data_IF_809280032346
#
_entry.id   IF_809280032346
#
_cell.length_a   1.000
_cell.length_b   1.000
_cell.length_c   1.000
_cell.angle_alpha   90.00
_cell.angle_beta   90.00
_cell.angle_gamma   90.00
#
_symmetry.space_group_name_H-M   'P 1'
#
loop_
_entity.id
_entity.type
_entity.pdbx_description
1 polymer ?
#
# COMPACT_ATOMS: atom_id res chain seq x y z
N UNK A 1 17.23 18.82 14.31
CA UNK A 1 16.25 17.48 13.72
C UNK A 1 16.97 17.16 12.14
N UNK A 2 17.62 16.22 11.87
CA UNK A 2 17.95 15.70 10.60
C UNK A 2 16.03 15.39 9.68
N UNK A 3 16.36 16.40 8.36
CA UNK A 3 14.83 16.06 7.38
C UNK A 3 14.89 14.61 7.56
N UNK A 4 13.90 14.08 7.02
CA UNK A 4 13.42 12.10 7.54
C UNK A 4 14.01 11.80 5.72
N UNK A 5 14.73 10.78 5.59
CA UNK A 5 15.16 10.32 4.49
C UNK A 5 14.14 9.73 3.96
N UNK A 6 13.68 9.91 2.71
CA UNK A 6 12.71 9.39 1.72
C UNK A 6 13.20 8.44 0.36
N UNK A 7 12.49 7.60 0.30
CA UNK A 7 12.61 6.18 -0.57
C UNK A 7 11.24 6.13 -1.25
N UNK A 8 12.07 5.90 -2.95
CA UNK A 8 10.70 5.95 -4.05
C UNK A 8 11.27 4.33 -4.57
N UNK A 9 10.59 3.28 -3.97
CA UNK A 9 10.59 1.73 -4.09
C UNK A 9 9.62 1.58 -5.35
N UNK A 10 9.96 0.80 -6.64
CA UNK A 10 8.22 0.26 -6.98
C UNK A 10 9.09 -1.12 -7.04
N UNK A 11 7.92 -2.23 -7.35
CA UNK A 11 7.38 -3.15 -7.31
C UNK A 11 8.86 -4.07 -8.00
N UNK A 12 9.64 -5.32 -7.53
CA UNK A 12 10.22 -6.36 -8.46
C UNK A 12 9.68 -6.49 -10.16
N UNK A 13 10.50 -6.32 -10.95
CA UNK A 13 10.62 -6.00 -12.09
C UNK A 13 9.47 -5.08 -12.87
N UNK A 14 9.21 -3.95 -12.29
CA UNK A 14 9.00 -2.88 -12.58
C UNK A 14 9.54 -1.87 -13.20
N UNK A 15 9.52 -1.19 -14.00
CA UNK A 15 10.04 -0.35 -14.35
C UNK A 15 11.61 -0.67 -14.71
N UNK A 16 12.04 -1.96 -15.04
CA UNK A 16 13.31 -2.36 -15.40
C UNK A 16 13.54 -3.02 -16.73
N UNK A 17 14.68 -2.99 -17.89
CA UNK A 17 14.96 -3.51 -18.54
C UNK A 17 15.89 -3.94 -19.25
N UNK A 18 15.90 -4.73 -20.14
CA UNK A 18 17.45 -5.71 -20.67
C UNK A 18 17.36 -6.53 -19.16
N UNK A 19 18.86 -7.01 -19.27
CA UNK A 19 19.19 -8.13 -18.18
C UNK A 19 18.79 -7.96 -16.99
N UNK A 20 18.27 -6.98 -16.28
CA UNK A 20 17.59 -6.30 -15.13
C UNK A 20 16.02 -7.58 -14.93
N UNK A 21 15.89 -7.80 -16.34
CA UNK A 21 14.72 -8.77 -16.67
C UNK A 21 14.33 -10.13 -16.62
N UNK A 22 15.60 -10.50 -15.90
CA UNK A 22 16.19 -12.15 -16.13
C UNK A 22 15.48 -13.10 -15.86
N UNK A 23 15.15 -12.35 -14.18
CA UNK A 23 14.31 -13.62 -13.07
C UNK A 23 12.51 -13.07 -13.41
N UNK A 24 12.32 -12.49 -14.07
CA UNK A 24 10.88 -11.36 -14.22
C UNK A 24 10.16 -12.16 -15.24
N UNK A 25 9.04 -12.78 -14.43
CA UNK A 25 7.92 -13.68 -14.86
C UNK A 25 6.55 -13.20 -14.95
N UNK A 26 5.46 -13.44 -16.40
CA UNK A 26 4.39 -12.71 -16.61
C UNK A 26 3.88 -12.54 -15.36
N UNK A 27 3.65 -13.57 -14.31
CA UNK A 27 2.86 -13.51 -12.81
C UNK A 27 3.19 -12.35 -12.22
N UNK A 28 4.38 -11.55 -12.21
CA UNK A 28 4.77 -10.51 -11.53
C UNK A 28 4.04 -9.48 -11.68
N UNK A 29 3.81 -9.22 -13.25
CA UNK A 29 2.77 -8.33 -14.10
C UNK A 29 1.31 -8.22 -13.47
N UNK A 30 0.89 -10.09 -13.28
CA UNK A 30 -0.64 -10.42 -13.31
C UNK A 30 -0.97 -10.55 -11.85
N UNK A 31 -1.20 -11.91 -12.13
CA UNK A 31 -2.11 -13.06 -10.47
C UNK A 31 -1.09 -12.41 -9.28
N UNK A 32 0.37 -12.42 -9.31
CA UNK A 32 1.35 -12.94 -8.21
C UNK A 32 1.75 -11.33 -8.08
N UNK A 33 1.13 -10.02 -8.31
CA UNK A 33 1.68 -8.82 -7.98
C UNK A 33 1.95 -8.48 -6.90
N UNK A 34 1.12 -8.91 -6.24
CA UNK A 34 1.78 -8.91 -4.42
C UNK A 34 2.03 -9.91 -4.08
N UNK A 35 2.78 -11.14 -4.87
CA UNK A 35 2.95 -12.93 -4.05
C UNK A 35 4.19 -12.35 -3.17
N UNK A 36 4.02 -13.32 -2.27
CA UNK A 36 5.12 -13.53 -1.22
C UNK A 36 6.79 -13.19 -1.37
N UNK A 37 7.03 -13.60 -2.50
CA UNK A 37 8.90 -13.35 -2.98
C UNK A 37 8.52 -11.53 -3.36
N UNK A 38 7.64 -10.72 -3.59
CA UNK A 38 7.54 -9.98 -3.49
C UNK A 38 7.51 -9.14 -2.79
N UNK A 39 6.79 -9.73 -1.89
CA UNK A 39 6.35 -8.95 -0.54
C UNK A 39 7.54 -9.20 0.48
N UNK A 40 8.58 -9.85 0.30
CA UNK A 40 10.01 -10.35 1.01
C UNK A 40 10.98 -8.98 0.18
N UNK A 41 11.04 -9.33 -1.11
CA UNK A 41 12.03 -8.61 -1.52
C UNK A 41 11.72 -7.35 -1.67
N UNK A 42 10.70 -6.61 -1.14
CA UNK A 42 10.41 -5.19 -0.64
C UNK A 42 10.51 -4.57 -0.02
N UNK A 43 10.61 -5.95 1.46
CA UNK A 43 10.90 -5.85 2.75
C UNK A 43 12.91 -5.61 2.52
N UNK A 44 12.89 -6.67 2.66
CA UNK A 44 14.56 -6.83 2.09
C UNK A 44 15.73 -5.27 1.81
N UNK A 45 14.74 -4.62 0.39
CA UNK A 45 15.00 -3.24 0.18
C UNK A 45 14.45 -2.40 1.26
N UNK A 46 13.81 -2.15 1.91
CA UNK A 46 13.45 -1.41 3.17
C UNK A 46 14.88 -1.76 3.91
N UNK A 47 14.91 -2.69 4.10
CA UNK A 47 15.83 -3.06 5.35
C UNK A 47 16.83 -2.78 5.15
N UNK A 48 17.45 -2.60 3.75
CA UNK A 48 18.94 -1.86 3.44
C UNK A 48 18.75 -0.67 3.28
N UNK A 49 17.88 0.04 3.11
CA UNK A 49 17.47 1.64 2.64
C UNK A 49 17.55 1.79 4.52
N UNK A 50 17.45 1.45 5.62
CA UNK A 50 16.89 1.80 6.62
C UNK A 50 18.58 1.97 7.44
N UNK A 51 19.24 0.70 7.27
CA UNK A 51 20.54 0.56 7.18
C UNK A 51 21.37 1.74 6.52
N UNK A 52 21.34 1.76 5.60
CA UNK A 52 21.91 3.21 5.28
C UNK A 52 21.83 4.54 5.51
N UNK A 53 20.66 4.53 5.98
CA UNK A 53 20.03 5.71 6.63
C UNK A 53 20.14 5.81 8.18
N UNK A 54 20.32 4.78 8.91
CA UNK A 54 20.32 5.06 10.26
C UNK A 54 19.17 4.62 11.11
N UNK A 55 17.94 4.43 10.40
CA UNK A 55 16.76 4.51 10.66
C UNK A 55 16.11 3.47 11.37
N UNK A 56 15.60 4.46 12.85
CA UNK A 56 14.95 2.77 13.40
C UNK A 56 13.22 2.57 13.09
N UNK A 57 12.62 3.51 12.27
CA UNK A 57 10.98 3.66 12.61
C UNK A 57 10.88 4.37 11.07
N UNK A 58 9.82 3.47 10.03
CA UNK A 58 9.53 3.38 9.23
C UNK A 58 7.69 4.50 9.16
N UNK A 59 7.65 5.07 8.04
CA UNK A 59 6.58 5.69 7.28
C UNK A 59 6.11 4.70 5.91
N UNK A 60 5.04 4.03 5.79
CA UNK A 60 4.75 3.67 4.45
C UNK A 60 4.01 4.36 3.78
N UNK A 61 4.39 4.80 2.36
CA UNK A 61 3.24 5.51 1.98
C UNK A 61 3.39 4.72 0.50
N UNK A 62 1.94 4.36 -0.07
CA UNK A 62 1.80 3.09 -1.01
C UNK A 62 0.05 3.96 -1.95
N UNK A 63 0.24 3.88 -3.34
CA UNK A 63 -0.29 4.28 -4.29
C UNK A 63 -1.12 3.26 -4.71
N UNK A 64 -2.52 3.10 -4.58
CA UNK A 64 -2.88 2.07 -5.68
C UNK A 64 -2.36 0.61 -5.47
N UNK A 65 -1.85 0.02 -6.26
CA UNK A 65 -1.29 -1.58 -5.97
C UNK A 65 -0.16 -1.44 -4.68
N UNK A 66 0.91 0.28 -4.55
CA UNK A 66 1.73 0.34 -3.43
C UNK A 66 1.06 0.31 -2.25
N UNK A 67 -0.50 0.70 -2.58
CA UNK A 67 -1.21 0.52 -0.98
C UNK A 67 -1.21 -0.67 -0.47
N UNK A 68 -1.50 -1.68 -1.36
CA UNK A 68 -1.41 -3.18 -0.78
C UNK A 68 -0.04 -3.55 -0.32
N UNK A 69 1.05 -3.47 -1.25
CA UNK A 69 2.51 -3.39 -0.79
C UNK A 69 2.56 -3.21 0.64
N UNK A 70 2.42 -1.75 0.79
CA UNK A 70 2.81 -1.05 2.01
C UNK A 70 1.81 -1.76 2.89
N UNK A 71 0.31 -2.05 3.08
CA UNK A 71 -0.22 -2.79 4.27
C UNK A 71 0.51 -4.30 4.37
N UNK A 72 1.09 -4.92 3.36
CA UNK A 72 1.21 -6.27 3.67
C UNK A 72 2.55 -6.48 4.40
N UNK A 73 3.50 -5.31 4.28
CA UNK A 73 4.93 -5.07 5.07
C UNK A 73 4.42 -4.53 6.22
N UNK A 74 3.34 -3.87 6.30
CA UNK A 74 2.87 -3.66 7.87
C UNK A 74 2.41 -4.65 8.60
N UNK A 75 1.83 -5.66 7.79
CA UNK A 75 1.27 -6.87 8.91
C UNK A 75 2.26 -7.70 9.18
N UNK A 76 3.59 -7.44 8.53
CA UNK A 76 4.82 -8.14 8.98
C UNK A 76 5.59 -7.81 10.13
N UNK A 77 5.92 -6.81 9.59
CA UNK A 77 6.66 -5.71 10.74
C UNK A 77 6.18 -4.92 11.86
N UNK A 78 7.58 -4.72 12.67
CA UNK A 78 7.36 -4.25 13.84
C UNK A 78 7.56 -3.02 14.10
N UNK A 79 8.60 -1.73 13.12
CA UNK A 79 8.92 -0.56 12.63
C UNK A 79 8.47 0.56 12.22
N UNK A 80 7.42 -0.38 12.27
CA UNK A 80 6.11 0.82 10.69
C UNK A 80 5.35 1.40 12.12
N UNK A 81 5.44 2.97 12.21
CA UNK A 81 5.05 3.65 12.51
C UNK A 81 3.59 3.96 11.94
N UNK A 82 3.66 4.12 10.92
CA UNK A 82 2.53 4.96 9.98
C UNK A 82 2.38 3.96 8.28
N UNK A 83 1.10 3.65 8.34
CA UNK A 83 1.19 3.63 6.87
C UNK A 83 -0.20 4.35 6.33
N UNK A 84 0.33 4.92 5.28
CA UNK A 84 -0.31 5.56 4.22
C UNK A 84 -0.88 5.38 3.15
N UNK A 85 -1.76 5.03 2.76
CA UNK A 85 -2.61 4.27 1.22
C UNK A 85 -3.61 5.35 0.50
N UNK A 86 -3.18 5.78 -1.03
CA UNK A 86 -3.53 6.53 -1.52
C UNK A 86 -4.58 5.69 -2.45
N UNK A 87 -5.37 5.73 -3.27
CA UNK A 87 -6.49 4.80 -3.92
C UNK A 87 -5.84 3.66 -3.65
N UNK A 88 -5.70 2.82 -2.51
CA UNK A 88 -5.14 1.37 -2.29
C UNK A 88 -6.17 0.33 -2.58
N UNK A 89 -5.05 -0.23 -3.14
CA UNK A 89 -6.21 -1.61 -3.10
C UNK A 89 -5.82 -2.62 -2.33
N UNK A 90 -6.74 -2.52 -1.06
CA UNK A 90 -6.55 -3.04 0.20
C UNK A 90 -7.52 -4.56 0.20
N UNK A 91 -8.41 -4.64 -0.21
CA UNK A 91 -9.33 -6.02 -0.47
C UNK A 91 -8.95 -6.41 -2.81
N UNK A 92 -8.32 -6.86 -2.96
CA UNK A 92 -8.32 -7.53 -4.26
C UNK A 92 -9.00 -8.66 -4.15
N UNK A 93 -9.45 -9.20 -3.61
CA UNK A 93 -10.48 -10.55 -3.79
C UNK A 93 -12.00 -9.38 -4.00
N UNK A 94 -12.28 -8.81 -3.13
CA UNK A 94 -13.04 -7.71 -3.86
C UNK A 94 -13.26 -6.91 -4.87
N UNK A 95 -12.25 -6.52 -5.07
CA UNK A 95 -11.90 -5.42 -6.18
C UNK A 95 -12.16 -6.58 -7.79
N UNK A 96 -11.45 -7.31 -7.78
CA UNK A 96 -11.47 -8.43 -8.51
C UNK A 96 -12.77 -8.85 -8.67
N UNK A 97 -13.76 -9.26 -8.09
CA UNK A 97 -14.86 -9.65 -8.10
C UNK A 97 -16.06 -8.22 -8.82
N UNK A 98 -15.56 -6.94 -8.22
CA UNK A 98 -16.27 -6.15 -8.49
C UNK A 98 -15.97 -5.37 -9.73
N UNK A 99 -14.90 -5.50 -10.71
CA UNK A 99 -14.58 -5.28 -11.82
C UNK A 99 -14.87 -7.01 -12.66
N UNK A 100 -15.63 -7.80 -12.57
CA UNK A 100 -15.26 -9.15 -13.95
C UNK A 100 -14.10 -9.61 -13.90
N UNK A 101 -12.57 -8.82 -13.51
CA UNK A 101 -11.89 -9.46 -13.70
C UNK A 101 -10.98 -11.01 -13.27
N UNK A 102 -10.33 -11.45 -13.33
CA UNK A 102 -9.44 -12.59 -12.79
C UNK A 102 -8.64 -12.32 -11.78
N UNK A 103 -9.05 -13.39 -10.77
CA UNK A 103 -8.67 -13.23 -9.15
C UNK A 103 -7.36 -13.20 -9.42
N UNK A 104 -6.65 -12.56 -8.48
CA UNK A 104 -5.15 -12.41 -8.18
C UNK A 104 -4.57 -13.87 -7.13
N UNK A 105 -4.80 -14.92 -7.68
CA UNK A 105 -4.40 -16.06 -6.83
C UNK A 105 -3.43 -16.49 -6.11
N UNK A 106 -2.51 -15.94 -6.92
CA UNK A 106 -0.68 -15.90 -6.56
C UNK A 106 -0.19 -14.92 -5.60
N UNK A 107 -0.82 -13.68 -5.53
CA UNK A 107 -1.11 -12.71 -4.41
C UNK A 107 -1.53 -12.67 -2.82
N UNK A 108 -0.76 -12.00 -2.42
CA UNK A 108 -1.52 -12.07 -0.63
C UNK A 108 -1.99 -11.10 -1.02
N UNK A 109 -3.77 -11.23 0.21
CA UNK A 109 -4.42 -10.20 0.09
C UNK A 109 -4.55 -9.46 1.25
N UNK A 110 -4.06 -8.05 1.38
CA UNK A 110 -4.35 -7.00 2.90
C UNK A 110 -5.15 -7.55 3.42
N UNK A 111 -6.50 -7.78 2.98
CA UNK A 111 -7.65 -7.78 3.90
C UNK A 111 -7.40 -9.01 4.61
N UNK A 112 -6.66 -10.17 4.16
CA UNK A 112 -6.53 -11.47 5.34
C UNK A 112 -5.46 -11.04 6.30
N UNK A 113 -4.80 -9.97 5.95
CA UNK A 113 -4.44 -9.20 7.51
C UNK A 113 -4.65 -8.27 8.23
N UNK A 114 -6.00 -8.06 8.10
CA UNK A 114 -6.59 -7.22 8.72
C UNK A 114 -6.41 -7.38 10.20
N UNK A 115 -6.63 -8.24 11.23
CA UNK A 115 -6.23 -8.35 12.81
C UNK A 115 -4.72 -8.07 12.85
N UNK A 116 -3.57 -8.50 12.16
CA UNK A 116 -2.00 -7.70 12.41
C UNK A 116 -2.41 -6.70 11.93
N UNK A 117 -3.28 -5.93 11.58
CA UNK A 117 -2.84 -4.38 10.82
C UNK A 117 -3.49 -3.29 12.23
N UNK A 118 -4.42 -3.74 13.03
CA UNK A 118 -5.36 -3.35 14.10
C UNK A 118 -4.02 -2.78 14.96
N UNK A 119 -3.06 -3.10 15.21
CA UNK A 119 -2.01 -2.62 16.13
C UNK A 119 -0.99 -1.25 15.42
N UNK A 120 -1.02 -1.28 14.00
CA UNK A 120 -0.64 -0.26 13.08
C UNK A 120 -1.19 1.40 12.69
N UNK A 121 -0.96 2.19 12.59
CA UNK A 121 -1.86 3.44 12.95
C UNK A 121 -1.57 3.54 11.38
N UNK A 122 -3.01 3.98 11.14
CA UNK A 122 -3.17 3.83 9.42
C UNK A 122 -3.83 5.27 8.78
N UNK A 123 -3.81 5.80 8.02
CA UNK A 123 -4.51 6.58 6.84
C UNK A 123 -5.09 6.21 5.36
N UNK A 124 -6.08 5.93 5.26
CA UNK A 124 -6.43 5.66 4.09
C UNK A 124 -7.36 6.81 3.50
N UNK A 125 -6.50 7.13 1.90
CA UNK A 125 -7.20 8.55 1.41
C UNK A 125 -7.71 7.38 -0.01
N UNK A 126 -9.07 8.26 -0.21
CA UNK A 126 -9.87 7.12 -1.36
C UNK A 126 -10.41 8.27 -1.89
N UNK A 127 -11.27 8.26 -3.13
CA UNK A 127 -11.71 9.29 -3.30
C UNK A 127 -13.43 8.58 -3.87
N UNK A 128 -14.48 8.86 -3.92
CA UNK A 128 -16.16 8.81 -4.48
C UNK A 128 -15.76 8.61 -5.91
N UNK A 129 -14.89 9.35 -6.19
CA UNK A 129 -14.78 9.76 -8.18
C UNK A 129 -14.02 8.45 -9.09
N UNK A 130 -13.09 7.83 -7.40
CA UNK A 130 -12.38 6.81 -8.57
C UNK A 130 -12.85 5.14 -8.85
N UNK A 131 -13.19 5.14 -10.00
CA UNK A 131 -13.72 3.89 -10.12
C UNK A 131 -12.76 2.65 -10.81
N UNK A 132 -11.74 3.28 -10.41
CA UNK A 132 -10.56 1.92 -10.33
C UNK A 132 -10.55 1.44 -9.30
N UNK A 133 -10.23 2.05 -8.19
CA UNK A 133 -10.22 1.47 -6.70
C UNK A 133 -11.24 2.46 -5.98
N UNK A 134 -12.54 1.96 -5.74
CA UNK A 134 -13.47 2.88 -5.09
C UNK A 134 -13.35 2.58 -3.78
N UNK A 135 -13.70 3.54 -2.56
CA UNK A 135 -13.96 3.55 -1.60
C UNK A 135 -13.99 2.32 -0.89
N UNK A 136 -15.03 1.52 -1.60
CA UNK A 136 -15.53 0.23 -1.09
C UNK A 136 -14.28 -0.91 -0.84
N UNK A 137 -13.54 -0.81 -1.61
CA UNK A 137 -12.20 -1.21 -1.50
C UNK A 137 -11.68 -1.40 -0.30
N UNK A 138 -11.24 0.01 0.63
CA UNK A 138 -10.73 0.16 1.54
C UNK A 138 -11.69 -0.42 2.56
N UNK A 139 -13.11 -0.24 2.58
CA UNK A 139 -14.25 -0.33 3.14
C UNK A 139 -14.22 -1.66 3.86
N UNK A 140 -13.63 -2.53 2.89
CA UNK A 140 -14.47 -4.32 2.61
C UNK A 140 -12.55 -4.54 3.93
N UNK A 141 -11.54 -4.25 3.56
CA UNK A 141 -10.38 -4.47 4.24
C UNK A 141 -10.83 -4.39 6.13
N UNK A 142 -11.29 -2.77 6.11
CA UNK A 142 -11.24 -2.51 7.65
C UNK A 142 -12.35 -2.77 7.79
N UNK A 143 -13.67 -3.39 7.38
CA UNK A 143 -14.32 -4.16 8.24
C UNK A 143 -14.25 -5.33 8.24
N UNK A 144 -13.36 -5.73 8.38
CA UNK A 144 -12.61 -7.64 8.80
C UNK A 144 -11.70 -7.37 10.37
N UNK A 145 -11.48 -5.94 10.57
CA UNK A 145 -10.84 -5.59 11.88
C UNK A 145 -11.91 -5.66 13.19
N UNK A 146 -11.60 -6.15 13.83
CA UNK A 146 -12.00 -5.94 15.10
C UNK A 146 -12.11 -4.91 16.06
N UNK A 147 -11.27 -3.92 15.71
CA UNK A 147 -10.98 -2.58 16.32
C UNK A 147 -10.04 -1.89 15.15
N UNK A 148 -10.75 -1.38 14.39
CA UNK A 148 -10.26 -0.04 13.47
C UNK A 148 -9.95 1.36 13.85
N UNK A 149 -9.59 1.53 15.18
CA UNK A 149 -9.40 2.68 16.10
C UNK A 149 -8.23 3.24 15.91
N UNK A 150 -6.89 2.54 15.12
CA UNK A 150 -6.01 3.03 14.94
C UNK A 150 -5.92 3.40 13.08
N UNK A 151 -7.02 2.95 12.37
CA UNK A 151 -7.03 3.33 10.95
C UNK A 151 -8.14 4.31 10.69
N UNK A 152 -7.65 5.29 9.78
CA UNK A 152 -8.51 6.50 9.24
C UNK A 152 -8.93 6.80 8.36
N UNK A 153 -10.64 6.28 7.56
CA UNK A 153 -10.66 6.60 6.19
C UNK A 153 -11.21 7.79 5.88
N UNK A 154 -10.03 8.28 4.56
CA UNK A 154 -10.35 10.02 4.58
C UNK A 154 -10.75 9.85 3.28
N UNK A 155 -12.34 9.62 2.66
CA UNK A 155 -12.98 10.06 1.33
C UNK A 155 -12.62 11.56 0.38
N UNK A 156 -12.26 11.61 -0.52
CA UNK A 156 -12.19 12.67 -1.01
C UNK A 156 -13.61 12.85 -2.27
N UNK A 157 -13.49 14.01 -2.89
CA UNK A 157 -14.91 13.95 -4.19
C UNK A 157 -13.82 14.31 -4.86
N UNK A 158 -14.36 14.39 -6.53
CA UNK A 158 -13.49 14.17 -7.03
C UNK A 158 -12.22 13.88 -7.83
N UNK A 159 -11.41 13.14 -7.29
CA UNK A 159 -10.15 12.69 -7.75
C UNK A 159 -10.57 11.26 -8.28
N UNK A 160 -10.45 11.31 -9.66
CA UNK A 160 -10.32 9.71 -10.53
C UNK A 160 -9.19 9.70 -10.25
N UNK A 161 -8.62 8.08 -10.05
CA UNK A 161 -7.89 6.95 -9.60
C UNK A 161 -6.34 7.81 -10.24
N UNK A 162 -6.10 8.20 -11.78
CA UNK A 162 -5.14 8.77 -12.11
C UNK A 162 -5.20 10.27 -11.85
N UNK A 163 -5.79 11.32 -10.74
CA UNK A 163 -5.98 12.44 -10.18
C UNK A 163 -4.58 12.92 -9.80
N UNK A 164 -5.00 13.91 -9.74
CA UNK A 164 -3.50 15.30 -9.33
C UNK A 164 -3.60 15.22 -7.56
N UNK A 165 -3.29 13.28 -7.30
CA UNK A 165 -3.12 12.75 -5.73
C UNK A 165 -1.99 13.48 -4.62
N UNK A 166 -1.18 14.12 -5.70
CA UNK A 166 0.37 14.89 -4.94
C UNK A 166 0.10 16.54 -4.95
N UNK A 167 -1.20 16.66 -5.28
CA UNK A 167 -1.13 17.89 -4.90
C UNK A 167 -2.06 18.07 -3.84
N UNK A 168 -2.65 17.07 -3.10
CA UNK A 168 -3.67 16.87 -2.13
C UNK A 168 -3.49 16.19 -1.05
N UNK A 169 -2.66 14.90 -0.95
CA UNK A 169 -1.90 14.47 0.20
C UNK A 169 -1.11 14.93 0.98
N UNK A 170 0.04 15.57 0.63
CA UNK A 170 0.84 16.46 1.28
C UNK A 170 0.20 16.85 2.60
N UNK A 171 -1.01 18.06 2.37
CA UNK A 171 -2.03 19.39 2.90
C UNK A 171 -2.54 18.07 3.91
N UNK A 172 -3.22 16.65 3.24
CA UNK A 172 -3.81 15.76 4.02
C UNK A 172 -2.75 14.91 5.42
N UNK A 173 -1.41 15.01 5.33
CA UNK A 173 -0.53 14.52 6.15
C UNK A 173 -0.41 15.27 7.21
N UNK A 174 -0.09 16.64 6.75
CA UNK A 174 -0.12 17.91 7.38
C UNK A 174 -0.61 18.18 8.52
N UNK A 175 -1.79 17.88 8.03
CA UNK A 175 -2.67 17.83 9.56
C UNK A 175 -2.95 16.48 10.29
N UNK A 176 -2.77 15.68 9.89
CA UNK A 176 -2.96 14.30 10.21
C UNK A 176 -1.70 14.43 11.53
N UNK A 177 0.12 14.96 11.40
CA UNK A 177 0.69 15.01 11.81
C UNK A 177 0.48 16.46 13.34
N UNK A 178 -0.42 16.69 13.33
CA UNK A 178 -0.80 17.65 14.25
C UNK A 178 -1.92 17.70 15.75
N UNK A 179 -2.27 16.14 14.60
CA UNK A 179 -3.57 15.57 16.16
C UNK A 179 -2.83 14.61 16.65
#
# INVERSE_FOLDING_TARGET
>A
SSSPAVLYLSRPCQFIDGEGRRNCITPFWTSARFSKPVVHDMGQAIDEAMRMAGATELVLVGYSGGGAIAMLLAAERTDVRLVVTVAGNLDHDFWTRLHGVSPLRDSLNPANYAHALERVRQVHIVSDADEIVPPEVAKCCLDRMSDASNAKLIILQFLGHTGEWEEVVPGILDRQNKE
#
